data_IF_366394973586
#
_entry.id   IF_366394973586
#
_cell.length_a   1.000
_cell.length_b   1.000
_cell.length_c   1.000
_cell.angle_alpha   90.00
_cell.angle_beta   90.00
_cell.angle_gamma   90.00
#
_symmetry.space_group_name_H-M   'P 1'
#
loop_
_entity.id
_entity.type
_entity.pdbx_description
1 polymer ?
#
# COMPACT_ATOMS: atom_id res chain seq x y z
N UNK A 1 0.67 18.40 -3.28
CA UNK A 1 0.96 16.35 -2.91
C UNK A 1 2.16 16.81 -3.58
N UNK A 2 2.08 15.28 -3.44
CA UNK A 2 3.38 14.22 -3.77
C UNK A 2 2.68 13.63 -4.25
N UNK A 3 3.01 13.28 -5.98
CA UNK A 3 2.38 11.98 -7.00
C UNK A 3 3.34 11.29 -6.35
N UNK A 4 3.06 9.91 -5.76
CA UNK A 4 3.88 8.52 -5.37
C UNK A 4 4.36 8.03 -6.51
N UNK A 5 3.20 7.72 -7.60
CA UNK A 5 3.68 7.26 -8.75
C UNK A 5 4.75 8.02 -9.45
N UNK A 6 4.64 9.32 -9.88
CA UNK A 6 5.79 10.31 -10.36
C UNK A 6 6.77 9.85 -9.74
N UNK A 7 6.94 10.23 -8.28
CA UNK A 7 8.18 9.88 -7.51
C UNK A 7 9.22 8.71 -7.78
N UNK A 8 8.16 7.57 -8.25
CA UNK A 8 8.54 6.50 -8.41
C UNK A 8 9.24 6.16 -9.93
N UNK A 9 8.31 6.61 -10.59
CA UNK A 9 8.89 6.39 -11.82
C UNK A 9 10.23 7.56 -12.57
N UNK A 10 10.42 8.80 -11.68
CA UNK A 10 11.23 10.17 -12.23
C UNK A 10 12.28 9.69 -11.19
N UNK A 11 12.25 9.76 -10.06
CA UNK A 11 13.48 9.40 -9.45
C UNK A 11 14.38 8.05 -8.56
N UNK A 12 13.11 6.63 -8.26
CA UNK A 12 13.36 5.79 -7.75
C UNK A 12 13.89 4.83 -8.67
N UNK A 13 13.05 4.74 -9.73
CA UNK A 13 13.27 3.83 -10.70
C UNK A 13 14.13 3.71 -10.89
N UNK A 14 15.15 4.85 -11.76
CA UNK A 14 16.43 4.81 -12.22
C UNK A 14 17.84 4.75 -11.42
N UNK A 15 17.68 5.48 -10.18
CA UNK A 15 18.31 4.93 -8.75
C UNK A 15 18.57 3.24 -8.98
N UNK A 16 17.54 2.41 -8.46
CA UNK A 16 17.33 0.68 -8.72
C UNK A 16 18.09 0.16 -9.71
N UNK A 17 17.76 1.08 -10.96
CA UNK A 17 18.80 0.27 -12.06
C UNK A 17 20.37 0.60 -12.40
N UNK A 18 20.45 1.54 -11.48
CA UNK A 18 21.89 1.35 -11.67
C UNK A 18 22.40 1.07 -10.16
N UNK A 19 21.90 0.87 -8.99
CA UNK A 19 22.07 0.46 -8.19
C UNK A 19 22.42 -1.55 -8.35
N UNK A 20 21.13 -1.86 -8.52
CA UNK A 20 21.10 -3.24 -8.97
C UNK A 20 21.63 -3.95 -10.37
N UNK A 21 22.39 -2.97 -10.96
CA UNK A 21 23.28 -3.05 -12.36
C UNK A 21 22.01 -3.53 -13.58
N UNK A 22 20.50 -3.58 -13.41
CA UNK A 22 19.39 -4.35 -13.91
C UNK A 22 19.88 -3.82 -15.60
N UNK A 23 19.44 -4.67 -16.50
CA UNK A 23 19.75 -4.51 -18.06
C UNK A 23 18.52 -3.97 -18.54
N UNK A 24 17.18 -4.09 -17.65
CA UNK A 24 16.05 -3.47 -18.32
C UNK A 24 15.61 -2.71 -17.39
N UNK A 25 15.31 -1.47 -17.58
CA UNK A 25 14.47 -0.87 -17.22
C UNK A 25 12.35 -1.23 -16.53
N UNK A 26 12.11 -2.45 -17.46
CA UNK A 26 11.33 -3.70 -16.99
C UNK A 26 11.65 -4.40 -15.90
N UNK A 27 12.48 -4.45 -15.42
CA UNK A 27 13.05 -5.88 -14.35
C UNK A 27 13.31 -5.00 -13.06
N UNK A 28 12.86 -3.52 -12.64
CA UNK A 28 12.55 -3.01 -11.50
C UNK A 28 11.39 -3.12 -10.84
N UNK A 29 11.81 -3.73 -9.56
CA UNK A 29 10.43 -3.91 -8.42
C UNK A 29 9.36 -2.91 -8.55
N UNK A 30 8.28 -3.14 -8.74
CA UNK A 30 6.98 -2.41 -8.41
C UNK A 30 6.15 -3.14 -7.41
N UNK A 31 5.45 -1.95 -7.30
CA UNK A 31 4.49 -2.20 -5.88
C UNK A 31 3.27 -2.75 -6.68
N UNK A 32 2.76 -3.96 -6.34
CA UNK A 32 1.68 -4.90 -6.69
C UNK A 32 0.10 -4.69 -6.04
N UNK A 33 0.66 -4.51 -4.37
CA UNK A 33 -0.35 -4.54 -3.84
C UNK A 33 -0.09 -4.20 -2.51
N UNK A 34 -0.85 -3.17 -1.80
CA UNK A 34 -0.88 -3.12 -0.23
C UNK A 34 -2.10 -3.43 1.00
N UNK A 35 -2.34 -4.34 1.45
CA UNK A 35 -2.62 -5.04 2.46
C UNK A 35 -3.19 -4.25 3.58
N UNK A 36 -4.00 -3.96 3.94
CA UNK A 36 -4.24 -3.43 5.14
C UNK A 36 -5.08 -4.14 6.09
N UNK A 37 -4.88 -4.54 7.58
CA UNK A 37 -5.19 -5.36 8.24
C UNK A 37 -5.44 -5.23 9.81
N UNK A 38 -6.33 -5.23 10.10
CA UNK A 38 -6.77 -4.54 11.48
C UNK A 38 -6.86 -5.85 12.29
N UNK A 39 -5.91 -6.05 13.39
CA UNK A 39 -6.66 -6.85 14.51
C UNK A 39 -7.55 -6.45 15.67
N UNK A 40 -8.65 -7.20 15.58
CA UNK A 40 -9.55 -7.20 16.56
C UNK A 40 -10.36 -7.28 17.69
N UNK A 41 -8.62 -8.58 18.09
CA UNK A 41 -9.16 -9.69 18.95
C UNK A 41 -10.46 -10.07 19.52
N UNK A 42 -10.54 -9.79 21.02
CA UNK A 42 -12.35 -10.25 21.82
C UNK A 42 -13.26 -9.64 21.20
N UNK A 43 -12.94 -8.14 20.08
CA UNK A 43 -14.14 -7.41 19.28
C UNK A 43 -14.62 -8.19 18.43
N UNK A 44 -13.59 -9.12 17.84
CA UNK A 44 -14.31 -9.91 16.68
C UNK A 44 -15.89 -10.65 17.06
N UNK A 45 -16.09 -11.36 18.63
CA UNK A 45 -17.10 -11.54 18.44
C UNK A 45 -18.55 -10.71 18.68
N UNK A 46 -18.36 -9.29 18.68
CA UNK A 46 -19.34 -7.91 18.31
C UNK A 46 -19.46 -7.80 17.36
N UNK A 47 -20.79 -7.98 16.62
CA UNK A 47 -20.81 -7.14 15.66
C UNK A 47 -21.16 -5.83 15.19
N UNK A 48 -21.17 -5.15 16.57
CA UNK A 48 -21.41 -3.66 16.46
C UNK A 48 -19.92 -2.99 16.35
N UNK A 49 -18.92 -3.74 17.06
CA UNK A 49 -17.29 -3.41 17.40
C UNK A 49 -16.84 -3.59 15.46
N UNK A 50 -17.24 -4.71 14.92
CA UNK A 50 -16.68 -4.81 13.45
C UNK A 50 -17.25 -4.03 12.31
N UNK A 51 -18.40 -3.46 12.86
CA UNK A 51 -19.65 -2.23 11.78
C UNK A 51 -18.50 -1.29 12.27
N UNK A 52 -18.09 -0.74 13.55
CA UNK A 52 -17.45 0.51 13.42
C UNK A 52 -15.82 0.22 13.11
N UNK A 53 -15.11 -0.62 12.77
CA UNK A 53 -13.83 -1.39 12.40
C UNK A 53 -14.00 -0.84 11.13
N UNK A 54 -14.74 -1.73 10.50
CA UNK A 54 -15.26 -1.32 8.92
C UNK A 54 -15.65 -0.40 8.55
N UNK A 55 -16.14 1.12 9.16
CA UNK A 55 -16.56 1.78 8.82
C UNK A 55 -14.52 2.98 9.17
N UNK A 56 -13.86 2.85 10.12
CA UNK A 56 -12.72 3.49 10.29
C UNK A 56 -11.86 3.02 8.82
N UNK A 57 -12.01 1.89 9.05
CA UNK A 57 -11.01 0.78 7.73
C UNK A 57 -11.34 1.87 6.55
N UNK A 58 -12.57 1.87 6.11
CA UNK A 58 -13.35 2.71 4.77
C UNK A 58 -13.00 3.97 4.98
N UNK A 59 -13.05 4.62 6.13
CA UNK A 59 -12.72 5.97 6.41
C UNK A 59 -11.14 6.29 5.80
N UNK A 60 -10.08 5.38 6.45
CA UNK A 60 -9.00 5.78 6.08
C UNK A 60 -8.22 5.18 4.98
N UNK A 61 -9.15 4.29 4.23
CA UNK A 61 -8.43 3.48 3.37
C UNK A 61 -9.39 4.02 1.59
N UNK A 62 -10.26 4.74 2.08
CA UNK A 62 -11.51 5.05 1.12
C UNK A 62 -11.87 3.73 0.07
N UNK A 63 -11.74 2.48 0.93
CA UNK A 63 -12.56 1.48 0.02
C UNK A 63 -13.03 0.48 1.22
N UNK A 64 -14.28 -0.08 1.09
CA UNK A 64 -15.41 -0.75 1.99
C UNK A 64 -14.97 -2.16 1.89
#
# INVERSE_FOLDING_TARGET
MINLSEKYQKEVKPKLVKEFKLTTHMATPKIEKVIVNMGIGEESKDKAAIKAFKKDLATITGQV
#
